data_IF_154515531194
#
_entry.id   IF_154515531194
#
_cell.length_a   1.000
_cell.length_b   1.000
_cell.length_c   1.000
_cell.angle_alpha   90.00
_cell.angle_beta   90.00
_cell.angle_gamma   90.00
#
_symmetry.space_group_name_H-M   'P 1'
#
loop_
_entity.id
_entity.type
_entity.pdbx_description
1 polymer ?
#
# COMPACT_ATOMS: atom_id res chain seq x y z
N UNK A 1 -18.14 19.33 8.39
CA UNK A 1 -16.44 18.92 8.20
C UNK A 1 -16.29 19.13 6.61
N UNK A 2 -14.94 19.89 6.65
CA UNK A 2 -14.50 20.35 5.21
C UNK A 2 -13.83 19.25 5.00
N UNK A 3 -13.95 18.38 3.58
CA UNK A 3 -13.54 17.94 3.22
C UNK A 3 -12.19 17.68 2.65
N UNK A 4 -11.34 16.64 2.68
CA UNK A 4 -9.87 16.93 2.33
C UNK A 4 -9.34 16.64 1.26
N UNK A 5 -8.92 18.09 0.64
CA UNK A 5 -8.44 18.58 -0.92
C UNK A 5 -7.52 17.70 -1.20
N UNK A 6 -7.15 16.33 -1.75
CA UNK A 6 -6.56 15.46 -2.41
C UNK A 6 -5.46 16.21 -3.17
N UNK A 7 -5.75 16.63 -4.03
CA UNK A 7 -5.54 17.26 -5.21
C UNK A 7 -4.46 18.45 -4.87
N UNK A 8 -4.69 19.67 -3.89
CA UNK A 8 -3.74 20.80 -2.88
C UNK A 8 -3.08 19.64 -2.01
N UNK A 9 -3.16 18.49 -1.21
CA UNK A 9 -2.50 17.56 -0.30
C UNK A 9 -0.76 16.90 -1.50
N UNK A 10 -1.28 16.45 -2.66
CA UNK A 10 -0.51 15.78 -3.57
C UNK A 10 0.45 17.07 -4.04
N UNK A 11 0.10 18.13 -4.83
CA UNK A 11 1.03 19.29 -4.80
C UNK A 11 1.90 19.40 -3.86
N UNK A 12 1.28 19.77 -2.40
CA UNK A 12 2.07 20.17 -1.27
C UNK A 12 3.50 18.94 -1.20
N UNK A 13 3.29 17.45 -1.68
CA UNK A 13 4.22 16.39 -1.20
C UNK A 13 5.04 16.38 -2.40
N UNK A 14 4.66 16.34 -3.55
CA UNK A 14 5.75 17.19 -5.14
C UNK A 14 6.34 17.78 -4.76
N UNK A 15 6.02 18.99 -4.46
CA UNK A 15 6.85 20.13 -3.90
C UNK A 15 7.64 19.54 -3.15
N UNK A 16 7.65 19.16 -1.84
CA UNK A 16 8.17 18.70 -0.93
C UNK A 16 9.73 17.95 -1.52
N UNK A 17 8.97 17.26 -1.84
CA UNK A 17 10.28 16.22 -2.89
C UNK A 17 11.33 17.24 -3.43
N UNK A 18 10.76 17.54 -4.25
CA UNK A 18 11.54 18.67 -5.56
C UNK A 18 12.63 19.64 -4.98
N UNK A 19 11.99 19.92 -3.92
CA UNK A 19 12.90 21.05 -3.19
C UNK A 19 13.98 20.15 -1.96
N UNK A 20 14.26 18.97 -1.78
CA UNK A 20 15.01 18.00 -0.98
C UNK A 20 16.28 18.22 -1.86
N UNK A 21 17.87 18.58 -1.49
CA UNK A 21 18.52 18.90 -1.68
C UNK A 21 19.41 17.23 -1.95
N UNK A 22 19.85 17.22 -3.12
CA UNK A 22 20.43 15.69 -3.06
C UNK A 22 21.80 15.39 -3.00
N UNK A 23 22.32 16.63 -3.57
CA UNK A 23 23.62 17.32 -3.65
C UNK A 23 25.06 16.93 -2.84
N UNK A 24 24.41 16.74 -1.76
CA UNK A 24 25.20 16.24 -0.42
C UNK A 24 24.74 14.80 -0.14
N UNK A 25 25.60 14.16 0.37
CA UNK A 25 25.48 12.53 0.68
C UNK A 25 24.93 12.90 2.05
N UNK A 26 23.90 13.23 2.04
CA UNK A 26 22.79 13.29 3.08
C UNK A 26 22.10 11.74 3.30
N UNK A 27 22.05 11.53 4.73
CA UNK A 27 21.72 9.99 5.31
C UNK A 27 19.95 10.56 4.87
N UNK A 28 19.51 8.99 5.08
CA UNK A 28 17.69 9.05 4.76
C UNK A 28 16.91 9.31 5.38
N UNK A 29 17.40 9.87 6.98
CA UNK A 29 17.19 10.06 8.60
C UNK A 29 16.72 11.58 7.98
N UNK A 30 17.93 12.38 7.29
CA UNK A 30 18.34 13.46 7.15
C UNK A 30 17.20 13.96 6.45
N UNK A 31 16.98 13.76 4.92
CA UNK A 31 16.20 13.51 3.74
C UNK A 31 14.68 13.42 4.30
N UNK A 32 13.99 12.20 5.07
CA UNK A 32 13.11 12.38 5.89
C UNK A 32 12.64 13.75 6.83
N UNK A 33 13.47 14.11 7.63
CA UNK A 33 13.77 15.11 8.14
C UNK A 33 13.69 16.88 7.98
N UNK A 34 14.25 16.58 6.43
CA UNK A 34 14.33 17.96 5.88
C UNK A 34 12.71 18.36 5.16
N UNK A 35 11.97 16.72 4.51
CA UNK A 35 11.31 16.35 4.04
C UNK A 35 9.61 17.08 4.73
N UNK A 36 9.71 16.62 5.98
CA UNK A 36 8.44 16.83 7.35
C UNK A 36 8.73 18.54 7.66
N UNK A 37 9.62 18.94 7.65
CA UNK A 37 10.01 20.57 7.41
C UNK A 37 9.42 21.28 6.57
N UNK A 38 9.63 20.75 5.78
CA UNK A 38 9.23 21.72 4.02
C UNK A 38 7.41 21.51 4.25
N UNK A 39 6.79 20.44 4.82
CA UNK A 39 5.80 20.15 4.76
C UNK A 39 4.86 20.78 6.44
N UNK A 40 6.06 20.79 7.34
CA UNK A 40 5.11 21.89 8.04
C UNK A 40 5.10 23.23 8.29
N UNK A 41 5.85 23.47 6.97
CA UNK A 41 5.89 25.47 6.46
C UNK A 41 4.82 25.32 6.00
N UNK A 42 4.28 24.57 4.96
CA UNK A 42 2.69 24.29 4.23
C UNK A 42 1.70 24.26 4.99
N UNK A 43 1.60 24.20 6.49
CA UNK A 43 0.66 23.93 7.34
C UNK A 43 -0.28 25.39 7.64
N UNK A 44 0.03 26.74 7.35
CA UNK A 44 -0.54 27.57 7.43
C UNK A 44 -1.29 28.14 5.81
N UNK A 45 -1.03 26.91 5.11
CA UNK A 45 -1.97 26.73 3.89
C UNK A 45 -3.47 25.55 3.90
N UNK A 46 -2.70 24.57 5.06
CA UNK A 46 -3.89 23.58 5.17
C UNK A 46 -5.14 23.84 6.36
N UNK A 47 -6.35 23.37 6.90
CA UNK A 47 -6.89 23.28 7.03
C UNK A 47 -6.25 22.20 8.66
N UNK A 48 -6.76 21.82 9.47
CA UNK A 48 -6.68 20.87 10.04
C UNK A 48 -7.21 19.19 10.08
N UNK A 49 -8.08 18.98 9.52
CA UNK A 49 -7.86 17.44 8.55
C UNK A 49 -7.03 17.53 7.73
N UNK A 50 -6.87 18.57 6.92
CA UNK A 50 -5.61 18.29 5.56
C UNK A 50 -4.20 17.73 6.31
N UNK A 51 -4.21 18.61 7.42
CA UNK A 51 -2.64 18.43 8.31
C UNK A 51 -2.43 17.30 8.57
N UNK A 52 -3.48 16.69 9.68
CA UNK A 52 -3.79 15.18 10.08
C UNK A 52 -3.38 13.84 8.24
N UNK A 53 -3.73 14.51 7.71
CA UNK A 53 -4.04 13.75 6.00
C UNK A 53 -1.91 13.71 6.01
N UNK A 54 -2.10 14.89 5.44
CA UNK A 54 -0.78 14.97 5.18
C UNK A 54 0.68 14.07 6.11
N UNK A 55 0.16 14.43 7.79
CA UNK A 55 1.84 14.00 8.34
C UNK A 55 0.91 12.25 8.27
N UNK A 56 -0.21 11.76 8.02
CA UNK A 56 -0.37 10.43 8.22
C UNK A 56 0.21 9.75 6.68
N UNK A 57 0.42 10.61 5.88
CA UNK A 57 0.77 10.03 4.43
C UNK A 57 2.46 9.85 4.85
N UNK A 58 2.70 11.28 5.29
CA UNK A 58 4.54 11.16 5.62
C UNK A 58 4.85 10.26 6.58
N UNK A 59 4.13 10.23 7.65
CA UNK A 59 4.47 8.65 8.42
C UNK A 59 4.27 7.37 7.80
N UNK A 60 3.58 7.21 7.04
CA UNK A 60 3.09 5.94 6.37
C UNK A 60 4.34 5.56 5.81
N UNK A 61 4.89 6.85 4.85
CA UNK A 61 6.21 6.17 3.79
C UNK A 61 7.45 5.85 5.11
N UNK A 62 7.48 7.01 5.90
CA UNK A 62 8.50 6.68 6.71
C UNK A 62 8.68 5.06 7.18
N UNK A 63 7.48 4.98 8.07
CA UNK A 63 7.40 3.65 8.36
C UNK A 63 7.62 2.26 7.26
N UNK A 64 7.13 2.90 6.18
CA UNK A 64 7.61 1.87 4.88
C UNK A 64 8.90 1.79 5.01
N UNK A 65 9.44 2.59 4.61
CA UNK A 65 11.01 2.69 4.29
C UNK A 65 11.22 2.25 5.70
N UNK A 66 11.67 2.45 6.57
CA UNK A 66 11.87 1.72 7.85
C UNK A 66 11.86 0.55 8.21
N UNK A 67 11.06 -0.28 7.65
CA UNK A 67 10.45 -1.38 7.36
C UNK A 67 11.64 -2.17 6.41
N UNK A 68 11.30 -2.05 5.37
CA UNK A 68 12.58 -2.24 4.17
C UNK A 68 13.81 -2.36 4.45
N UNK A 69 14.35 -0.98 5.36
CA UNK A 69 15.76 -0.91 5.59
C UNK A 69 16.43 -1.33 6.44
N UNK A 70 15.49 -0.90 7.58
CA UNK A 70 16.37 -1.68 9.04
C UNK A 70 17.05 -0.59 9.38
N UNK A 71 16.86 0.85 8.73
CA UNK A 71 17.61 1.60 9.18
C UNK A 71 17.54 2.76 10.51
N UNK A 72 16.35 2.10 11.48
CA UNK A 72 16.71 2.48 13.08
C UNK A 72 16.59 1.39 13.52
N UNK A 73 17.00 2.15 14.73
CA UNK A 73 16.54 0.60 16.30
C UNK A 73 15.08 0.18 16.02
N UNK A 74 14.57 -1.32 16.17
CA UNK A 74 13.00 -1.44 16.22
C UNK A 74 13.05 -1.49 17.63
N UNK A 75 11.74 -1.16 17.67
CA UNK A 75 11.13 -1.46 18.86
C UNK A 75 10.15 -2.63 19.66
N UNK A 76 10.20 -3.08 20.50
CA UNK A 76 9.42 -4.23 20.90
C UNK A 76 7.82 -3.99 21.14
N UNK A 77 7.24 -4.88 20.16
CA UNK A 77 5.55 -4.69 20.03
C UNK A 77 4.96 -5.11 20.94
N UNK A 78 4.39 -4.68 21.61
CA UNK A 78 3.80 -4.98 23.06
C UNK A 78 2.67 -6.09 22.93
N UNK A 79 2.32 -6.32 21.61
CA UNK A 79 1.43 -7.19 21.16
C UNK A 79 1.67 -8.82 20.75
N UNK A 80 2.96 -8.71 19.44
CA UNK A 80 3.34 -10.05 19.24
C UNK A 80 4.58 -10.37 20.06
N UNK A 81 4.80 -9.46 20.94
CA UNK A 81 6.76 -9.38 21.39
C UNK A 81 7.68 -9.62 20.49
N UNK A 82 7.67 -8.42 19.16
CA UNK A 82 8.62 -9.08 18.26
C UNK A 82 8.97 -7.78 18.32
N UNK A 83 10.07 -7.47 17.18
CA UNK A 83 10.85 -6.39 17.40
C UNK A 83 10.59 -5.46 16.09
N UNK A 84 9.50 -4.49 15.69
CA UNK A 84 8.95 -3.87 14.64
C UNK A 84 9.70 -2.46 14.23
N UNK A 85 9.72 -2.62 12.80
CA UNK A 85 10.48 -1.00 12.59
C UNK A 85 9.60 0.06 12.68
N UNK A 86 7.90 -0.08 12.43
CA UNK A 86 7.41 0.64 11.74
C UNK A 86 6.59 1.25 12.99
N UNK A 87 6.07 2.58 12.70
CA UNK A 87 5.69 3.82 14.46
C UNK A 87 4.25 3.38 14.28
N UNK A 88 3.95 3.18 13.53
CA UNK A 88 1.87 3.36 13.44
C UNK A 88 1.22 1.89 13.06
N UNK A 89 2.22 1.01 12.98
CA UNK A 89 1.94 -0.22 12.85
C UNK A 89 2.91 -1.45 13.61
N UNK A 90 2.76 -2.52 13.62
CA UNK A 90 3.45 -3.68 13.68
C UNK A 90 3.47 -4.64 12.23
N UNK A 91 4.65 -4.33 11.58
CA UNK A 91 4.67 -5.32 10.40
C UNK A 91 4.45 -6.76 10.81
N UNK A 92 5.34 -7.02 11.82
CA UNK A 92 4.98 -8.50 12.04
C UNK A 92 3.45 -8.97 12.81
N UNK A 93 2.62 -8.29 13.41
CA UNK A 93 1.42 -8.74 13.44
C UNK A 93 0.83 -8.60 12.31
N UNK A 94 0.84 -8.00 11.25
CA UNK A 94 0.16 -7.60 10.23
C UNK A 94 0.16 -9.18 9.63
N UNK A 95 1.79 -9.54 9.20
CA UNK A 95 2.11 -10.98 8.73
C UNK A 95 1.62 -11.96 9.11
N UNK A 96 1.44 -12.04 10.34
CA UNK A 96 0.69 -13.16 11.60
C UNK A 96 -0.84 -12.91 11.54
N UNK A 97 -1.78 -11.52 11.13
CA UNK A 97 -2.74 -11.92 10.18
C UNK A 97 -3.12 -12.39 8.70
N UNK A 98 -2.11 -12.21 7.98
CA UNK A 98 -2.37 -12.63 6.65
C UNK A 98 -2.08 -14.33 6.78
N UNK A 99 -0.69 -14.82 7.94
CA UNK A 99 -0.34 -16.23 7.85
C UNK A 99 -1.79 -17.33 8.17
N UNK A 100 -2.90 -16.31 9.62
CA UNK A 100 -3.49 -17.17 10.12
C UNK A 100 -4.92 -17.42 9.04
N UNK A 101 -4.26 -16.76 8.11
CA UNK A 101 -5.74 -16.37 7.21
C UNK A 101 -5.70 -16.78 5.96
N UNK A 102 -4.14 -17.50 5.74
CA UNK A 102 -4.29 -17.96 4.14
C UNK A 102 -5.15 -18.86 3.40
N UNK A 103 -5.99 -20.08 4.32
CA UNK A 103 -7.16 -20.52 3.86
C UNK A 103 -8.18 -19.96 3.19
N UNK A 104 -8.60 -18.49 3.36
CA UNK A 104 -9.72 -17.92 2.98
C UNK A 104 -9.06 -16.92 1.98
N UNK A 105 -8.45 -17.26 1.09
CA UNK A 105 -7.91 -15.96 0.41
C UNK A 105 -7.17 -17.39 -1.15
N UNK A 106 -7.76 -18.02 -0.88
CA UNK A 106 -7.15 -19.46 -2.35
C UNK A 106 -8.11 -18.86 -3.73
N UNK A 107 -7.17 -18.92 -4.52
CA UNK A 107 -7.17 -18.81 -5.96
C UNK A 107 -8.14 -20.10 -6.61
N UNK A 108 -7.71 -21.24 -5.56
CA UNK A 108 -7.95 -22.28 -6.27
C UNK A 108 -6.60 -23.02 -7.46
N UNK A 109 -5.71 -22.02 -7.25
CA UNK A 109 -4.40 -22.37 -7.88
C UNK A 109 -2.82 -22.38 -7.00
N UNK A 110 -2.44 -23.23 -6.61
CA UNK A 110 -1.87 -23.51 -5.47
C UNK A 110 -0.16 -22.45 -6.05
N UNK A 111 0.10 -22.12 -7.61
CA UNK A 111 1.18 -21.39 -7.61
C UNK A 111 0.70 -20.05 -7.49
N UNK A 112 -0.18 -19.64 -7.91
CA UNK A 112 -0.95 -18.07 -7.28
C UNK A 112 -0.62 -17.89 -6.06
N UNK A 113 -1.55 -18.94 -5.27
CA UNK A 113 -1.36 -18.98 -3.76
C UNK A 113 -0.25 -18.52 -3.20
N UNK A 114 0.54 -19.27 -3.48
CA UNK A 114 2.14 -19.24 -3.35
C UNK A 114 2.71 -17.91 -3.13
N UNK A 115 2.54 -17.55 -4.48
CA UNK A 115 3.07 -15.83 -4.66
C UNK A 115 2.25 -14.67 -4.02
N UNK A 116 0.85 -15.16 -3.59
CA UNK A 116 0.36 -14.14 -2.50
C UNK A 116 0.72 -14.21 -1.39
N UNK A 117 1.07 -15.50 -0.88
CA UNK A 117 1.73 -15.79 0.38
C UNK A 117 2.72 -15.17 0.71
N UNK A 118 3.53 -15.73 -0.26
CA UNK A 118 5.43 -15.40 0.01
C UNK A 118 5.11 -13.38 -0.09
N UNK A 119 4.07 -12.81 -0.92
CA UNK A 119 4.14 -11.46 -0.67
C UNK A 119 3.07 -11.03 0.30
N UNK A 120 2.27 -11.52 1.16
CA UNK A 120 1.54 -11.27 2.42
C UNK A 120 2.79 -11.83 3.87
N UNK A 121 3.65 -12.57 3.81
CA UNK A 121 4.53 -13.29 5.03
C UNK A 121 5.79 -12.08 4.64
N UNK A 122 5.94 -10.89 3.57
CA UNK A 122 6.70 -9.99 3.47
C UNK A 122 6.49 -9.00 2.97
N UNK A 123 4.78 -8.54 3.63
CA UNK A 123 4.17 -7.16 3.69
C UNK A 123 5.40 -6.24 4.66
N UNK A 124 5.15 -5.02 4.11
CA UNK A 124 5.77 -4.21 5.03
C UNK A 124 5.02 -2.80 5.12
N UNK A 125 3.98 -2.99 4.82
CA UNK A 125 2.63 -1.54 5.23
C UNK A 125 1.32 -2.19 4.78
N UNK A 126 0.26 -1.75 5.71
CA UNK A 126 -1.26 -2.83 4.94
C UNK A 126 -1.39 -2.47 3.68
N UNK A 127 -0.81 -1.36 3.18
CA UNK A 127 -2.07 -0.82 1.66
C UNK A 127 -0.86 -1.18 0.64
N UNK A 128 0.25 -1.97 0.75
CA UNK A 128 0.82 -2.68 -0.68
C UNK A 128 0.73 -4.40 -0.41
N UNK A 129 -0.34 -4.64 0.48
CA UNK A 129 -1.05 -6.17 0.64
C UNK A 129 -0.88 -6.62 -0.78
N UNK A 130 -0.45 -7.70 -1.24
CA UNK A 130 -0.93 -8.39 -2.56
C UNK A 130 -2.01 -9.29 -1.97
N UNK A 131 -3.28 -9.77 -2.74
CA UNK A 131 -4.48 -10.18 -2.28
C UNK A 131 -4.94 -10.67 -3.47
N UNK A 132 -5.87 -11.84 -3.67
CA UNK A 132 -6.62 -12.19 -4.52
C UNK A 132 -8.19 -11.53 -4.27
N UNK A 133 -8.88 -11.64 -5.16
CA UNK A 133 -10.07 -10.93 -5.63
C UNK A 133 -11.02 -11.62 -6.87
N UNK A 134 -12.10 -12.49 -6.03
CA UNK A 134 -12.75 -13.40 -6.99
C UNK A 134 -13.28 -12.66 -7.84
N UNK A 135 -13.36 -12.75 -9.57
CA UNK A 135 -14.39 -11.85 -10.00
C UNK A 135 -15.70 -11.26 -9.88
N UNK A 136 -15.94 -12.35 -9.10
CA UNK A 136 -17.28 -12.19 -8.88
C UNK A 136 -17.74 -10.71 -7.68
N UNK A 137 -16.55 -10.62 -6.94
CA UNK A 137 -16.28 -9.33 -5.88
C UNK A 137 -16.57 -8.18 -6.55
N UNK A 138 -16.28 -7.97 -7.86
CA UNK A 138 -16.12 -6.29 -8.91
C UNK A 138 -17.51 -6.23 -9.50
N UNK A 139 -17.96 -5.17 -9.77
CA UNK A 139 -19.10 -4.43 -10.45
C UNK A 139 -18.62 -3.68 -11.41
N UNK A 140 -19.80 -3.02 -12.34
CA UNK A 140 -19.53 -2.18 -13.37
C UNK A 140 -18.43 -2.25 -14.03
N UNK A 141 -18.32 -3.75 -14.68
CA UNK A 141 -16.92 -3.81 -15.48
C UNK A 141 -17.44 -2.99 -16.46
N UNK A 142 -16.28 -2.37 -17.50
CA UNK A 142 -16.25 -1.84 -18.59
C UNK A 142 -14.91 -1.72 -19.43
N UNK A 143 -15.37 -1.79 -20.78
CA UNK A 143 -13.87 -1.85 -21.05
C UNK A 143 -13.25 -0.57 -21.53
N UNK A 144 -12.19 -0.69 -21.59
CA UNK A 144 -11.00 0.56 -21.89
C UNK A 144 -10.58 1.10 -23.09
N UNK A 145 -9.69 -0.36 -23.11
CA UNK A 145 -8.45 -0.16 -24.35
C UNK A 145 -8.16 -1.38 -24.65
N UNK A 146 -7.80 -1.93 -25.47
CA UNK A 146 -6.94 -3.02 -25.99
C UNK A 146 -5.66 -3.14 -26.56
N UNK A 147 -4.84 -3.64 -26.44
CA UNK A 147 -3.53 -3.32 -27.08
C UNK A 147 -3.48 -5.16 -27.56
N UNK A 148 -2.25 -5.27 -28.41
CA UNK A 148 -1.66 -6.70 -28.96
C UNK A 148 -1.47 -7.60 -28.30
N UNK A 149 -1.59 -6.62 -27.07
CA UNK A 149 -1.09 -8.10 -25.82
C UNK A 149 -2.06 -8.24 -24.55
N UNK A 150 -2.49 -6.87 -24.37
CA UNK A 150 -3.85 -7.71 -23.60
C UNK A 150 -5.14 -6.18 -23.34
N UNK A 151 -5.98 -6.77 -22.49
CA UNK A 151 -7.53 -6.04 -22.67
C UNK A 151 -7.55 -5.19 -21.43
N UNK A 152 -7.67 -4.41 -21.36
CA UNK A 152 -7.80 -3.17 -20.03
C UNK A 152 -9.20 -2.80 -19.96
N UNK A 153 -9.87 -3.05 -18.94
CA UNK A 153 -11.09 -2.64 -18.24
C UNK A 153 -10.93 -2.09 -16.75
N UNK A 154 -11.72 -1.23 -16.71
CA UNK A 154 -12.73 -0.61 -14.98
C UNK A 154 -13.31 -1.34 -14.81
N UNK A 155 -13.30 -1.67 -12.85
CA UNK A 155 -14.36 -1.98 -12.34
C UNK A 155 -14.74 -1.66 -11.23
N UNK A 156 -15.95 -1.79 -10.40
CA UNK A 156 -15.92 -1.16 -9.19
C UNK A 156 -15.71 -2.47 -7.84
N UNK A 157 -14.99 -2.21 -7.45
CA UNK A 157 -14.69 -3.17 -5.82
C UNK A 157 -15.18 -2.73 -4.90
N UNK A 158 -16.24 -3.34 -4.39
CA UNK A 158 -17.29 -2.83 -3.43
C UNK A 158 -16.08 -2.93 -1.98
N UNK A 159 -15.70 -4.31 -1.71
CA UNK A 159 -15.01 -3.96 -0.43
C UNK A 159 -13.70 -3.10 -0.81
N UNK A 160 -13.26 -3.16 -1.68
CA UNK A 160 -11.79 -1.82 -1.66
C UNK A 160 -10.78 -2.78 -1.47
N UNK A 161 -9.35 -2.16 -1.26
CA UNK A 161 -8.01 -2.75 -0.77
C UNK A 161 -8.06 -2.49 0.27
N UNK A 162 -7.12 -3.23 0.94
CA UNK A 162 -6.97 -2.87 2.37
C UNK A 162 -6.34 -1.82 2.55
N UNK A 163 -6.58 -1.09 3.76
CA UNK A 163 -6.17 0.50 4.11
C UNK A 163 -5.21 0.61 5.68
N UNK A 164 -5.75 0.13 6.39
CA UNK A 164 -4.97 -0.21 7.86
C UNK A 164 -5.11 -1.50 8.21
N UNK A 165 -4.20 -1.63 9.40
CA UNK A 165 -4.50 -2.73 10.16
C UNK A 165 -4.66 -2.23 11.75
N UNK A 166 -5.67 -2.39 12.30
CA UNK A 166 -6.13 -1.75 13.53
C UNK A 166 -5.45 -3.18 14.33
N UNK A 167 -4.52 -2.66 15.10
CA UNK A 167 -4.25 -3.70 16.33
C UNK A 167 -5.09 -3.95 17.60
N UNK A 168 -5.79 -3.41 17.78
CA UNK A 168 -6.95 -3.44 19.26
C UNK A 168 -8.30 -4.31 18.75
N UNK A 169 -8.63 -4.46 17.32
CA UNK A 169 -9.35 -5.11 16.61
C UNK A 169 -8.96 -6.39 16.11
N UNK A 170 -7.54 -6.54 15.82
CA UNK A 170 -7.48 -7.15 14.84
C UNK A 170 -7.74 -7.51 14.00
N UNK A 171 -8.14 -6.47 13.08
CA UNK A 171 -8.92 -6.59 11.78
C UNK A 171 -8.02 -5.41 10.83
N UNK A 172 -8.22 -5.44 9.62
CA UNK A 172 -7.78 -4.65 8.37
C UNK A 172 -9.30 -4.31 7.90
N UNK A 173 -9.02 -2.86 7.82
CA UNK A 173 -9.77 -1.66 7.81
C UNK A 173 -9.65 -1.53 5.99
N UNK A 174 -10.74 -1.61 4.97
CA UNK A 174 -10.67 -1.76 3.59
C UNK A 174 -11.27 0.07 3.17
N UNK A 175 -10.63 0.29 2.15
CA UNK A 175 -11.10 1.76 1.63
C UNK A 175 -12.39 1.78 1.65
N UNK A 176 -13.17 0.62 0.78
CA UNK A 176 -14.69 0.63 0.45
C UNK A 176 -14.36 0.88 -1.32
N UNK A 177 -15.97 0.60 -1.73
CA UNK A 177 -16.08 1.01 -2.86
C UNK A 177 -14.66 1.67 -3.86
N UNK A 178 -14.03 1.26 -4.27
CA UNK A 178 -12.96 1.51 -5.10
C UNK A 178 -12.85 1.54 -6.62
N UNK A 179 -12.53 2.27 -7.48
CA UNK A 179 -12.74 2.21 -9.81
C UNK A 179 -11.27 1.45 -9.11
N UNK A 180 -11.25 0.35 -9.65
CA UNK A 180 -9.96 -0.08 -10.57
C UNK A 180 -9.90 -0.26 -11.64
N UNK A 181 -8.61 -1.15 -11.85
CA UNK A 181 -8.02 -1.34 -13.54
C UNK A 181 -7.79 -3.06 -13.54
N UNK A 182 -8.29 -3.71 -14.33
CA UNK A 182 -8.27 -5.00 -14.88
C UNK A 182 -7.53 -4.90 -16.09
N UNK A 183 -6.33 -5.69 -15.71
CA UNK A 183 -5.61 -6.25 -16.94
C UNK A 183 -5.79 -7.86 -17.11
N UNK A 184 -6.36 -7.62 -18.67
CA UNK A 184 -6.50 -9.04 -18.89
C UNK A 184 -5.41 -9.49 -19.91
N UNK A 185 -4.47 -10.38 -19.81
CA UNK A 185 -3.66 -10.84 -20.83
C UNK A 185 -3.95 -11.59 -21.87
N UNK A 186 -3.78 -11.66 -22.94
CA UNK A 186 -4.41 -12.31 -24.28
C UNK A 186 -3.55 -13.26 -24.18
N UNK A 187 -4.26 -14.62 -24.89
CA UNK A 187 -3.46 -15.99 -24.71
C UNK A 187 -2.90 -16.75 -23.97
N UNK A 188 -3.65 -16.19 -22.68
CA UNK A 188 -2.98 -16.63 -21.29
C UNK A 188 -4.07 -17.51 -20.46
N UNK A 189 -4.70 -18.52 -20.97
CA UNK A 189 -5.59 -19.57 -20.96
C UNK A 189 -5.28 -20.16 -19.97
N UNK A 190 -3.57 -20.39 -19.82
CA UNK A 190 -3.00 -20.99 -18.95
C UNK A 190 -2.44 -20.03 -17.46
N UNK A 191 -2.61 -20.20 -16.36
CA UNK A 191 -1.86 -18.90 -15.63
C UNK A 191 -0.25 -20.02 -15.03
N UNK A 192 0.47 -19.93 -16.23
CA UNK A 192 1.73 -20.55 -15.87
C UNK A 192 2.68 -19.59 -15.73
N UNK A 193 3.80 -19.81 -15.20
CA UNK A 193 4.94 -19.30 -14.98
C UNK A 193 5.12 -17.95 -15.71
N UNK A 194 5.03 -18.25 -17.17
CA UNK A 194 5.22 -17.26 -18.24
C UNK A 194 3.89 -15.98 -17.79
N UNK A 195 2.72 -16.41 -17.66
CA UNK A 195 1.78 -15.61 -17.37
C UNK A 195 1.96 -14.57 -16.19
N UNK A 196 2.96 -15.18 -14.89
CA UNK A 196 3.39 -14.54 -14.18
C UNK A 196 4.60 -13.57 -14.35
N UNK A 197 5.17 -13.95 -15.00
CA UNK A 197 6.38 -13.04 -15.66
C UNK A 197 5.56 -11.68 -16.28
N UNK A 198 4.59 -11.79 -16.59
CA UNK A 198 4.09 -10.77 -17.48
C UNK A 198 3.28 -9.62 -16.49
N UNK A 199 3.04 -10.58 -15.63
CA UNK A 199 1.75 -9.72 -14.80
C UNK A 199 1.97 -9.42 -13.47
N UNK A 200 3.29 -9.95 -12.81
CA UNK A 200 3.83 -9.62 -11.60
C UNK A 200 4.49 -8.64 -11.83
N UNK A 201 4.98 -7.63 -13.28
CA UNK A 201 5.98 -6.72 -12.97
C UNK A 201 5.29 -5.49 -13.71
#
# INVERSE_FOLDING_TARGET
>A
MSEVDNEKLNDIWRNGWQNIDYATNISVESILGNLRNLFLEKFHLLNEPEKKELMSRFDSFADKWHVEHQDKSPKLCERCQGWAYASQYCENCIRDFFKKNFGNWTSGNGEIDKVIQDAQLNATCPDVVTEWVPFNDLEKVEHKTESSRSIIYSAVWNKGPFNKYNPETNAVERLGATTIILKKVKNSDKMDEDWFKVCVK
#
